data_IF_925722077681
#
_entry.id   IF_925722077681
#
_cell.length_a   1.000
_cell.length_b   1.000
_cell.length_c   1.000
_cell.angle_alpha   90.00
_cell.angle_beta   90.00
_cell.angle_gamma   90.00
#
_symmetry.space_group_name_H-M   'P 1'
#
loop_
_entity.id
_entity.type
_entity.pdbx_description
1 polymer ?
#
# COMPACT_ATOMS: atom_id res chain seq x y z
N UNK A 1 9.49 27.46 4.02
CA UNK A 1 11.17 27.17 3.64
C UNK A 1 11.25 26.00 5.10
N UNK A 2 11.38 26.43 6.14
CA UNK A 2 12.29 25.54 7.15
C UNK A 2 11.74 23.63 7.03
N UNK A 3 10.22 24.28 6.69
CA UNK A 3 9.55 22.71 6.78
C UNK A 3 9.79 21.63 5.51
N UNK A 4 10.27 22.88 4.05
CA UNK A 4 10.29 22.40 3.24
C UNK A 4 11.70 21.50 2.84
N UNK A 5 12.96 22.44 3.44
CA UNK A 5 14.25 21.84 4.04
C UNK A 5 13.98 20.92 4.74
N UNK A 6 12.85 20.23 5.97
CA UNK A 6 13.50 19.15 6.63
C UNK A 6 13.03 18.07 5.96
N UNK A 7 11.47 18.13 5.30
CA UNK A 7 10.98 17.38 4.77
C UNK A 7 11.80 17.02 3.41
N UNK A 8 12.38 17.69 2.29
CA UNK A 8 13.41 17.56 1.47
C UNK A 8 14.46 16.78 1.82
N UNK A 9 14.82 16.79 3.36
CA UNK A 9 16.21 15.69 3.70
C UNK A 9 15.94 14.63 3.68
N UNK A 10 14.91 14.47 4.47
CA UNK A 10 14.37 12.73 4.77
C UNK A 10 14.16 12.16 3.16
N UNK A 11 13.72 12.89 1.92
CA UNK A 11 13.94 12.41 0.48
C UNK A 11 14.59 12.43 -0.13
N UNK A 12 16.09 13.22 0.23
CA UNK A 12 17.59 12.58 -0.36
C UNK A 12 18.23 11.44 0.58
N UNK A 13 17.71 10.80 1.32
CA UNK A 13 18.02 9.81 1.45
C UNK A 13 19.27 9.95 2.47
N UNK A 14 19.16 11.37 3.27
CA UNK A 14 20.31 11.87 4.25
C UNK A 14 20.01 11.38 5.75
N UNK A 15 18.84 10.77 5.82
CA UNK A 15 18.40 10.08 7.11
C UNK A 15 18.18 8.88 7.11
N UNK A 16 17.84 8.18 5.73
CA UNK A 16 18.20 7.08 5.62
C UNK A 16 17.16 6.21 6.06
N UNK A 17 17.10 4.81 5.66
CA UNK A 17 16.70 3.74 6.24
C UNK A 17 15.38 3.77 7.51
N UNK A 18 16.41 4.96 8.43
CA UNK A 18 16.46 4.68 9.72
C UNK A 18 14.62 5.14 9.70
N UNK A 19 14.30 6.39 9.24
CA UNK A 19 12.98 7.22 9.09
C UNK A 19 11.74 6.14 8.70
N UNK A 20 11.99 5.34 7.57
CA UNK A 20 11.00 4.28 6.88
C UNK A 20 11.00 3.41 7.68
N UNK A 21 11.27 2.91 8.64
CA UNK A 21 11.37 2.17 9.73
C UNK A 21 9.87 2.63 11.33
N UNK A 22 10.12 4.03 10.66
CA UNK A 22 8.85 4.74 12.05
C UNK A 22 7.89 4.53 11.69
N UNK A 23 7.50 5.07 9.88
CA UNK A 23 6.06 4.67 9.74
C UNK A 23 5.80 3.80 9.46
N UNK A 24 6.37 2.78 8.86
CA UNK A 24 6.00 1.56 8.23
C UNK A 24 6.00 0.73 9.93
N UNK A 25 5.44 1.13 10.88
CA UNK A 25 5.01 0.27 11.89
C UNK A 25 3.38 0.23 11.72
N UNK A 26 2.79 -1.02 11.42
CA UNK A 26 1.93 -1.54 11.43
C UNK A 26 1.09 -2.75 12.84
N UNK A 27 0.23 -2.24 13.42
CA UNK A 27 -0.38 -3.36 14.24
C UNK A 27 -0.11 -4.33 13.78
N UNK A 28 0.77 -5.32 14.48
CA UNK A 28 0.72 -6.91 14.12
C UNK A 28 -0.57 -7.41 14.07
N UNK A 29 -1.36 -7.20 14.55
CA UNK A 29 -2.75 -7.87 14.39
C UNK A 29 -3.13 -7.84 13.08
N UNK A 30 -3.03 -7.28 11.98
CA UNK A 30 -3.12 -6.97 10.82
C UNK A 30 -2.55 -8.61 10.27
N UNK A 31 -1.59 -8.87 10.54
CA UNK A 31 -0.98 -9.95 10.00
C UNK A 31 -0.94 -11.60 10.40
N UNK A 32 -1.23 -11.28 12.07
CA UNK A 32 -1.37 -12.49 12.77
C UNK A 32 -1.97 -13.61 12.51
N UNK A 33 -3.04 -13.52 11.22
CA UNK A 33 -3.61 -14.65 11.12
C UNK A 33 -3.16 -15.43 9.67
N UNK A 34 -2.05 -14.48 9.11
CA UNK A 34 -1.91 -14.98 7.67
C UNK A 34 -0.62 -15.23 7.52
N UNK A 35 -0.54 -16.52 6.47
CA UNK A 35 1.39 -16.79 6.48
C UNK A 35 1.86 -15.66 5.87
N UNK A 36 3.12 -15.00 6.38
CA UNK A 36 3.72 -14.09 5.99
C UNK A 36 5.17 -14.49 5.20
N UNK A 37 5.39 -13.72 3.95
CA UNK A 37 6.76 -13.96 3.07
C UNK A 37 7.99 -13.39 4.16
N UNK A 38 9.25 -14.07 4.20
CA UNK A 38 10.44 -13.26 4.09
C UNK A 38 10.92 -12.09 3.87
N UNK A 39 10.15 -11.98 2.53
CA UNK A 39 10.05 -10.49 1.86
C UNK A 39 9.03 -9.54 2.28
N UNK A 40 9.18 -8.36 2.18
CA UNK A 40 8.73 -7.38 2.71
C UNK A 40 8.24 -5.87 1.59
N UNK A 41 7.07 -5.60 1.26
CA UNK A 41 6.20 -4.43 0.66
C UNK A 41 7.32 -3.93 -0.54
N UNK A 42 8.61 -3.63 -0.04
CA UNK A 42 9.47 -2.85 -0.35
C UNK A 42 10.04 -3.73 -2.23
N UNK A 43 10.05 -5.21 -1.96
CA UNK A 43 10.27 -6.04 -3.12
C UNK A 43 9.14 -5.39 -4.34
N UNK A 44 8.05 -4.58 -4.01
CA UNK A 44 6.71 -4.41 -5.03
C UNK A 44 7.23 -3.23 -6.12
N UNK A 45 7.97 -2.11 -4.55
CA UNK A 45 8.50 -0.75 -5.36
C UNK A 45 9.63 -0.98 -6.55
N UNK A 46 9.87 -0.82 -7.53
CA UNK A 46 10.74 -0.98 -8.37
C UNK A 46 11.20 0.61 -8.87
N UNK A 47 12.14 0.70 -8.94
CA UNK A 47 12.83 2.36 -9.15
C UNK A 47 12.07 3.42 -9.20
N UNK A 48 11.68 3.94 -10.34
CA UNK A 48 10.76 5.18 -10.41
C UNK A 48 9.27 4.85 -10.04
N UNK A 49 8.83 3.29 -10.13
CA UNK A 49 7.11 2.70 -9.54
C UNK A 49 7.29 2.34 -8.76
N UNK A 50 5.97 3.28 -7.79
CA UNK A 50 5.39 2.97 -6.79
C UNK A 50 4.77 1.83 -6.65
N UNK A 51 4.33 1.08 -6.32
CA UNK A 51 3.26 0.18 -6.57
C UNK A 51 2.35 -0.26 -5.45
N UNK A 52 2.62 -0.12 -3.89
CA UNK A 52 2.74 0.22 -2.98
C UNK A 52 3.01 1.33 -1.80
N UNK A 53 2.24 1.85 -1.00
CA UNK A 53 2.53 3.01 -0.44
C UNK A 53 3.61 3.04 0.59
N UNK A 54 4.42 3.70 0.69
CA UNK A 54 5.93 3.92 1.57
C UNK A 54 5.48 3.34 3.14
N UNK A 55 4.13 3.43 3.37
CA UNK A 55 3.83 3.58 4.83
C UNK A 55 4.08 1.77 4.74
N UNK A 56 3.94 1.20 3.71
CA UNK A 56 3.70 -0.31 3.74
C UNK A 56 5.10 -0.84 3.81
N UNK A 57 6.50 -0.44 2.55
CA UNK A 57 7.49 -1.07 2.41
C UNK A 57 8.25 -1.46 3.14
N UNK A 58 8.10 -1.68 4.65
CA UNK A 58 8.48 -2.39 5.80
C UNK A 58 7.97 -3.19 6.39
N UNK A 59 7.22 -3.60 5.90
CA UNK A 59 5.82 -4.76 6.38
C UNK A 59 5.87 -6.13 5.83
N UNK A 60 5.76 -7.21 6.11
CA UNK A 60 6.06 -8.34 5.10
C UNK A 60 4.61 -8.72 4.53
N UNK A 61 5.01 -9.22 3.10
CA UNK A 61 4.22 -9.48 2.42
C UNK A 61 3.36 -11.06 2.79
N UNK A 62 2.04 -11.07 2.91
CA UNK A 62 1.28 -12.24 2.99
C UNK A 62 1.91 -12.89 1.90
N UNK A 63 1.54 -14.47 2.45
CA UNK A 63 1.91 -15.25 1.33
C UNK A 63 0.60 -16.51 0.76
N UNK A 64 0.22 -16.77 -0.12
CA UNK A 64 -0.83 -17.53 -1.06
C UNK A 64 -0.73 -18.46 -0.62
N UNK A 65 -1.55 -20.07 -0.49
CA UNK A 65 -1.67 -21.30 -0.57
C UNK A 65 -1.92 -21.54 0.58
N UNK A 66 -2.81 -21.10 1.17
CA UNK A 66 -3.36 -21.46 2.52
C UNK A 66 -4.87 -21.03 2.69
N UNK A 67 -5.56 -21.48 3.66
CA UNK A 67 -7.22 -21.61 3.67
C UNK A 67 -7.30 -20.10 4.51
N UNK A 68 -6.25 -19.34 5.25
CA UNK A 68 -5.98 -17.83 5.57
C UNK A 68 -6.91 -17.02 5.19
N UNK A 69 -6.93 -15.87 5.60
CA UNK A 69 -8.22 -14.73 5.03
C UNK A 69 -9.97 -15.14 5.00
N UNK A 70 -10.30 -13.57 4.81
CA UNK A 70 -11.66 -13.67 4.35
C UNK A 70 -11.78 -14.23 2.84
N UNK A 71 -13.26 -15.00 2.50
CA UNK A 71 -13.38 -15.89 1.20
C UNK A 71 -13.89 -14.13 0.65
N UNK A 72 -13.98 -14.11 -0.77
CA UNK A 72 -14.04 -12.87 -1.29
C UNK A 72 -14.29 -13.18 -2.54
N UNK A 73 -13.39 -14.30 -3.64
CA UNK A 73 -13.58 -14.29 -5.09
C UNK A 73 -14.39 -15.90 -5.18
N UNK A 74 -15.83 -16.03 -5.18
CA UNK A 74 -16.36 -17.01 -6.07
C UNK A 74 -15.63 -17.65 -7.02
N UNK A 75 -15.49 -19.14 -7.20
CA UNK A 75 -14.98 -19.54 -8.54
C UNK A 75 -13.08 -19.17 -8.95
N UNK A 76 -12.90 -19.43 -10.12
CA UNK A 76 -11.29 -19.19 -10.40
C UNK A 76 -10.99 -17.79 -10.48
N UNK A 77 -9.88 -18.27 -9.69
CA UNK A 77 -8.97 -16.31 -9.39
C UNK A 77 -8.28 -16.11 -10.79
N UNK A 78 -8.68 -15.17 -10.90
CA UNK A 78 -8.09 -14.30 -12.48
C UNK A 78 -8.36 -12.94 -12.35
N UNK A 79 -7.14 -12.71 -13.62
CA UNK A 79 -6.96 -11.27 -13.29
C UNK A 79 -8.25 -10.59 -13.73
N UNK A 80 -9.22 -10.74 -14.14
CA UNK A 80 -10.33 -10.15 -14.70
C UNK A 80 -11.55 -10.60 -13.22
N UNK A 81 -11.15 -11.91 -12.53
CA UNK A 81 -12.05 -11.98 -11.13
C UNK A 81 -11.58 -10.77 -10.33
N UNK A 82 -10.26 -10.78 -10.36
CA UNK A 82 -10.09 -9.98 -8.90
C UNK A 82 -10.34 -8.19 -9.63
N UNK A 83 -9.93 -7.69 -10.82
CA UNK A 83 -10.32 -6.70 -11.48
C UNK A 83 -12.05 -6.29 -11.31
N UNK A 84 -13.04 -7.48 -11.45
CA UNK A 84 -14.27 -7.44 -10.85
C UNK A 84 -14.37 -7.21 -9.67
N UNK A 85 -14.05 -8.16 -8.71
CA UNK A 85 -13.86 -7.66 -7.12
C UNK A 85 -13.19 -6.55 -6.57
N UNK A 86 -12.59 -5.73 -7.10
CA UNK A 86 -11.87 -4.07 -7.43
C UNK A 86 -13.18 -3.21 -7.34
N UNK A 87 -13.70 -2.80 -8.52
CA UNK A 87 -14.70 -2.81 -8.94
C UNK A 87 -15.76 -2.68 -7.95
N UNK A 88 -15.85 -3.62 -7.07
CA UNK A 88 -16.88 -4.02 -6.44
C UNK A 88 -16.86 -3.62 -4.92
N UNK A 89 -15.40 -3.14 -4.86
CA UNK A 89 -14.76 -2.30 -3.70
C UNK A 89 -14.89 -1.55 -3.67
N UNK A 90 -14.87 -0.53 -4.32
CA UNK A 90 -15.16 1.00 -4.97
C UNK A 90 -14.06 1.49 -5.88
N UNK A 91 -13.09 0.80 -6.51
CA UNK A 91 -12.03 1.02 -7.14
C UNK A 91 -11.88 1.31 -8.47
N UNK A 92 -12.89 2.57 -8.86
CA UNK A 92 -13.38 2.93 -10.11
C UNK A 92 -12.32 3.85 -10.83
N UNK A 93 -11.20 4.23 -10.74
CA UNK A 93 -10.84 5.15 -10.97
C UNK A 93 -9.35 5.06 -11.30
N UNK A 94 -8.14 5.26 -10.63
CA UNK A 94 -6.84 4.68 -11.32
C UNK A 94 -6.40 4.00 -9.80
N UNK A 95 -6.09 2.49 -10.24
CA UNK A 95 -5.70 1.96 -8.98
C UNK A 95 -4.32 0.84 -9.93
N UNK A 96 -3.86 0.13 -9.15
CA UNK A 96 -2.82 -0.43 -9.56
C UNK A 96 -3.38 -1.97 -8.97
N UNK A 97 -2.79 -3.31 -10.46
CA UNK A 97 -3.60 -4.26 -9.95
C UNK A 97 -2.05 -5.14 -10.35
N UNK A 98 -1.22 -5.54 -9.20
CA UNK A 98 -0.14 -6.54 -9.98
C UNK A 98 -0.50 -8.06 -9.39
N UNK A 99 0.41 -8.02 -10.38
CA UNK A 99 -0.14 -10.39 -10.23
C UNK A 99 1.19 -11.12 -9.22
N UNK A 100 0.38 -12.03 -8.81
CA UNK A 100 1.64 -13.39 -8.42
C UNK A 100 2.83 -13.18 -8.97
N UNK A 101 3.86 -13.06 -8.34
CA UNK A 101 5.00 -13.14 -8.91
C UNK A 101 5.90 -14.59 -9.26
N UNK A 102 5.19 -15.00 -8.11
CA UNK A 102 5.68 -16.81 -8.15
C UNK A 102 4.67 -17.36 -7.20
N UNK A 103 4.78 -18.63 -6.70
CA UNK A 103 3.81 -19.85 -6.15
C UNK A 103 3.11 -19.51 -5.04
N UNK A 104 3.90 -18.88 -4.16
CA UNK A 104 3.64 -18.09 -2.89
C UNK A 104 3.07 -16.61 -3.14
N UNK A 105 3.61 -16.15 -4.28
CA UNK A 105 3.09 -14.57 -4.67
C UNK A 105 1.12 -14.39 -4.30
N UNK A 106 1.14 -12.71 -4.12
CA UNK A 106 -0.47 -12.72 -4.18
C UNK A 106 -0.88 -11.43 -5.27
N UNK A 107 -2.09 -11.71 -5.39
CA UNK A 107 -2.78 -10.53 -5.92
C UNK A 107 -2.83 -9.09 -5.21
N UNK A 108 -1.97 -7.90 -5.40
CA UNK A 108 -2.17 -6.83 -4.72
C UNK A 108 -2.98 -5.71 -5.67
N UNK A 109 -4.02 -5.02 -5.23
CA UNK A 109 -4.58 -3.72 -5.54
C UNK A 109 -4.25 -2.71 -4.18
N UNK A 110 -3.71 -2.15 -5.38
CA UNK A 110 -3.32 -0.72 -4.25
C UNK A 110 -3.86 0.80 -5.40
N UNK A 111 -4.78 1.31 -4.22
CA UNK A 111 -4.69 3.02 -4.63
C UNK A 111 -4.02 3.28 -3.63
N UNK A 112 -3.26 4.84 -4.31
CA UNK A 112 -1.97 5.31 -3.37
C UNK A 112 -1.82 6.92 -3.61
N UNK A 113 -2.00 7.87 -2.72
CA UNK A 113 -2.04 9.12 -3.05
C UNK A 113 -0.73 9.32 -3.50
N UNK A 114 0.46 8.72 -3.05
CA UNK A 114 1.96 8.76 -3.55
C UNK A 114 2.30 8.64 -4.62
N UNK A 115 1.10 7.71 -5.46
CA UNK A 115 1.50 6.74 -6.67
C UNK A 115 0.87 7.55 -7.75
N UNK A 116 0.15 9.18 -7.24
CA UNK A 116 -0.83 9.53 -8.24
C UNK A 116 -2.29 8.99 -8.82
N UNK A 117 -2.55 8.04 -7.64
CA UNK A 117 -3.64 7.06 -7.98
C UNK A 117 -5.07 8.08 -7.69
N UNK A 118 -4.71 9.18 -6.64
CA UNK A 118 -5.71 10.39 -6.25
C UNK A 118 -5.10 11.06 -5.16
N UNK A 119 -5.35 12.12 -5.05
CA UNK A 119 -4.86 13.09 -4.32
C UNK A 119 -5.32 13.27 -2.81
N UNK A 120 -5.70 12.76 -2.06
CA UNK A 120 -6.56 12.34 -1.21
C UNK A 120 -5.72 11.04 -0.33
N UNK A 121 -4.80 11.29 0.83
CA UNK A 121 -3.90 10.41 1.37
C UNK A 121 -5.15 9.80 2.63
N UNK A 122 -6.20 9.72 2.61
CA UNK A 122 -7.47 9.19 3.35
C UNK A 122 -7.88 8.35 2.36
N UNK A 123 -8.02 8.01 1.13
CA UNK A 123 -8.29 6.76 0.33
C UNK A 123 -7.03 6.16 -0.34
N UNK A 124 -5.63 6.19 0.63
CA UNK A 124 -5.04 5.21 0.42
C UNK A 124 -5.75 3.93 0.76
N UNK A 125 -5.39 2.57 0.14
CA UNK A 125 -5.75 1.49 0.67
C UNK A 125 -5.58 0.62 -0.42
N UNK A 126 -4.57 -0.65 0.11
CA UNK A 126 -3.59 -2.11 -0.39
C UNK A 126 -4.28 -3.17 0.28
N UNK A 127 -4.88 -4.18 -0.73
CA UNK A 127 -5.77 -5.82 -0.98
C UNK A 127 -4.79 -6.17 -1.27
N UNK A 128 -4.70 -7.36 -0.33
CA UNK A 128 -3.74 -8.47 -1.10
C UNK A 128 -5.18 -10.16 -0.74
N UNK A 129 -4.90 -11.01 -2.02
CA UNK A 129 -5.77 -11.73 -2.14
C UNK A 129 -4.99 -12.74 -2.37
N UNK A 130 -5.14 -14.25 -1.88
CA UNK A 130 -4.40 -15.59 -2.20
C UNK A 130 -4.95 -15.62 -3.56
N UNK A 131 -3.66 -16.46 -4.42
CA UNK A 131 -4.12 -16.59 -5.58
C UNK A 131 -5.06 -17.43 -6.29
N UNK A 132 -4.76 -18.78 -5.38
CA UNK A 132 -5.41 -20.03 -5.66
C UNK A 132 -6.67 -19.80 -4.56
N UNK A 133 -6.92 -19.53 -3.62
CA UNK A 133 -8.56 -19.63 -2.88
C UNK A 133 -9.11 -18.37 -2.77
N UNK A 134 -8.78 -17.01 -3.62
CA UNK A 134 -9.31 -15.56 -3.55
C UNK A 134 -9.64 -15.08 -2.48
N UNK A 135 -9.21 -15.58 -1.58
CA UNK A 135 -9.22 -15.08 0.09
C UNK A 135 -8.59 -13.92 0.18
N UNK A 136 -9.23 -12.56 0.58
CA UNK A 136 -8.60 -11.94 0.66
C UNK A 136 -7.36 -12.20 2.58
N UNK A 137 -5.97 -11.77 1.80
CA UNK A 137 -5.32 -11.85 3.11
C UNK A 137 -5.14 -10.90 4.13
N UNK A 138 -5.13 -9.58 3.46
CA UNK A 138 -4.86 -8.10 3.77
C UNK A 138 -5.51 -7.36 3.33
N UNK A 139 -6.70 -6.23 4.25
CA UNK A 139 -7.11 -4.95 3.89
C UNK A 139 -6.47 -3.87 4.59
N UNK A 140 -5.59 -2.90 3.82
CA UNK A 140 -4.59 -2.11 4.75
C UNK A 140 -5.17 -0.64 4.24
N UNK A 141 -5.98 0.23 5.14
CA UNK A 141 -6.59 1.16 4.54
C UNK A 141 -6.04 2.16 5.84
N UNK A 142 -5.57 3.19 4.73
CA UNK A 142 -5.27 4.89 5.14
C UNK A 142 -5.60 5.04 6.97
N UNK A 143 -6.46 4.67 7.75
CA UNK A 143 -7.25 4.39 8.85
C UNK A 143 -6.47 3.65 9.61
N UNK A 144 -5.79 2.70 9.05
CA UNK A 144 -4.72 1.47 9.78
C UNK A 144 -3.40 1.70 10.34
N UNK A 145 -3.40 3.15 9.43
CA UNK A 145 -1.69 3.36 9.20
C UNK A 145 -1.17 4.14 10.85
N UNK A 146 0.05 3.80 11.25
CA UNK A 146 0.53 4.82 12.73
C UNK A 146 0.14 5.97 12.02
N UNK A 147 0.28 6.87 13.30
CA UNK A 147 0.21 8.56 13.73
C UNK A 147 1.38 8.69 12.52
N UNK A 148 2.58 8.41 12.16
CA UNK A 148 4.00 8.79 11.98
C UNK A 148 3.55 8.50 10.22
N UNK A 149 3.07 7.56 9.88
CA UNK A 149 2.70 6.88 7.87
C UNK A 149 1.82 7.88 7.60
N UNK A 150 0.82 8.09 8.74
CA UNK A 150 -0.48 9.49 8.32
C UNK A 150 0.31 10.59 8.02
N UNK A 151 1.07 10.95 9.16
CA UNK A 151 1.83 12.45 8.99
C UNK A 151 2.77 12.44 7.59
N UNK A 152 3.17 11.74 7.21
CA UNK A 152 4.36 11.62 5.58
C UNK A 152 3.27 11.03 4.74
N UNK A 153 2.22 10.70 5.07
CA UNK A 153 1.11 10.24 4.00
C UNK A 153 0.46 12.32 3.61
N UNK A 154 -0.33 12.95 4.37
CA UNK A 154 -0.33 13.88 4.42
C UNK A 154 1.00 15.44 3.95
N UNK A 155 2.29 14.73 4.59
CA UNK A 155 3.06 15.55 4.47
C UNK A 155 3.45 15.65 3.27
N UNK A 156 3.48 14.26 2.29
CA UNK A 156 3.90 14.17 1.03
C UNK A 156 2.80 15.00 0.04
N UNK A 157 1.57 14.74 -0.16
CA UNK A 157 0.46 16.02 -0.50
C UNK A 157 0.59 17.25 -0.21
N UNK A 158 0.83 17.79 1.03
CA UNK A 158 1.18 19.14 0.98
C UNK A 158 2.33 19.57 0.56
N UNK A 159 3.61 18.81 0.29
CA UNK A 159 4.85 18.96 -0.64
C UNK A 159 4.55 19.23 -2.66
N UNK A 160 3.96 17.81 -2.40
CA UNK A 160 3.67 18.36 -4.17
C UNK A 160 2.20 19.46 -4.25
N UNK A 161 1.96 19.99 -3.28
CA UNK A 161 0.73 21.09 -3.27
C UNK A 161 -0.95 20.51 -3.62
N UNK A 162 -1.12 19.33 -3.19
CA UNK A 162 -2.18 19.05 -3.52
C UNK A 162 -3.47 19.40 -2.46
N UNK A 163 -3.11 19.85 -1.65
CA UNK A 163 -3.71 20.40 -0.76
C UNK A 163 -4.70 21.90 -1.05
N UNK A 164 -4.37 22.68 -2.12
CA UNK A 164 -5.52 23.63 -2.62
C UNK A 164 -4.83 24.56 -2.80
N UNK A 165 -5.22 25.67 -3.40
CA UNK A 165 -4.62 26.87 -3.76
C UNK A 165 -3.52 27.55 -2.96
N UNK A 166 -3.79 26.99 -1.28
CA UNK A 166 -3.25 28.13 0.19
C UNK A 166 -1.81 27.11 -0.14
N UNK A 167 -1.81 26.20 -0.68
CA UNK A 167 -0.56 25.15 -0.62
C UNK A 167 0.52 25.44 -1.52
N UNK A 168 -0.34 26.41 -2.15
CA UNK A 168 0.82 26.54 -3.81
C UNK A 168 1.37 27.80 -4.04
N UNK A 169 0.85 28.98 -2.95
CA UNK A 169 1.34 29.96 -2.90
C UNK A 169 2.63 30.08 -1.85
#
# INVERSE_FOLDING_TARGET
LVVFLISGLSWAGLWGTKFVQVWSTFPAEKWDAVPLSDETHASMNHGAAKEVPWALEQTPMPESGSLAGAQAIDGPVTVDSVAVFAEGLGFHNRYQLNLPANETGVFTISHDSMSNDGPDPAADRTIHIDQYTGNVLADVRYADYSAYAKLMAWGVAFHEGDLGLWNVV
#
